data_IF_056201373784
#
_entry.id   IF_056201373784
#
_cell.length_a   1.000
_cell.length_b   1.000
_cell.length_c   1.000
_cell.angle_alpha   90.00
_cell.angle_beta   90.00
_cell.angle_gamma   90.00
#
_symmetry.space_group_name_H-M   'P 1'
#
loop_
_entity.id
_entity.type
_entity.pdbx_description
1 polymer ?
#
# COMPACT_ATOMS: atom_id res chain seq x y z
N UNK A 1 10.15 -55.13 12.15
CA UNK A 1 10.93 -53.41 12.17
C UNK A 1 10.60 -51.95 11.34
N UNK A 2 10.21 -51.26 12.24
CA UNK A 2 10.07 -49.70 11.42
C UNK A 2 9.63 -49.13 10.02
N UNK A 3 8.36 -48.86 9.67
CA UNK A 3 7.62 -47.96 9.24
C UNK A 3 8.00 -46.53 9.27
N UNK A 4 8.96 -45.92 8.28
CA UNK A 4 9.61 -44.86 8.58
C UNK A 4 8.48 -43.80 7.99
N UNK A 5 7.63 -43.08 8.74
CA UNK A 5 6.72 -42.48 8.20
C UNK A 5 7.36 -41.10 7.59
N UNK A 6 7.11 -40.94 6.41
CA UNK A 6 7.71 -40.18 5.46
C UNK A 6 7.71 -38.59 6.29
N UNK A 7 8.58 -37.86 6.73
CA UNK A 7 8.77 -36.65 7.08
C UNK A 7 8.63 -35.66 5.72
N UNK A 8 7.47 -35.52 5.43
CA UNK A 8 7.46 -34.25 4.45
C UNK A 8 8.28 -33.19 4.86
N UNK A 9 9.30 -33.24 4.18
CA UNK A 9 9.97 -32.17 4.19
C UNK A 9 9.33 -31.12 3.36
N UNK A 10 8.83 -29.96 3.76
CA UNK A 10 8.74 -29.05 2.82
C UNK A 10 9.51 -28.79 2.23
N UNK A 11 9.76 -28.67 0.83
CA UNK A 11 11.02 -27.73 0.47
C UNK A 11 10.80 -26.68 0.08
N UNK A 12 12.26 -25.99 0.46
CA UNK A 12 11.40 -24.22 0.49
C UNK A 12 11.34 -24.05 -0.51
N UNK A 13 10.05 -23.70 -0.78
CA UNK A 13 9.48 -22.65 -1.86
C UNK A 13 10.58 -21.94 -2.70
N UNK A 14 10.45 -22.48 -3.95
CA UNK A 14 11.43 -21.48 -4.60
C UNK A 14 11.07 -20.05 -4.97
N UNK A 15 12.33 -19.63 -4.53
CA UNK A 15 12.48 -17.96 -4.90
C UNK A 15 11.26 -17.63 -5.47
N UNK A 16 10.76 -17.89 -6.47
CA UNK A 16 9.79 -16.94 -7.73
C UNK A 16 8.54 -17.57 -6.68
N UNK A 17 8.33 -19.15 -6.19
CA UNK A 17 6.62 -19.05 -5.59
C UNK A 17 7.18 -18.00 -3.88
N UNK A 18 7.89 -18.17 -3.65
CA UNK A 18 7.72 -17.21 -1.97
C UNK A 18 7.62 -15.84 -2.68
N UNK A 19 8.50 -15.33 -3.86
CA UNK A 19 7.60 -13.98 -4.20
C UNK A 19 6.14 -13.72 -4.90
N UNK A 20 5.64 -14.64 -5.26
CA UNK A 20 4.52 -14.73 -5.64
C UNK A 20 3.68 -15.09 -4.28
N UNK A 21 3.84 -15.93 -3.31
CA UNK A 21 3.02 -15.40 -2.03
C UNK A 21 3.27 -14.40 -1.50
N UNK A 22 4.34 -13.43 -1.39
CA UNK A 22 4.60 -12.47 -0.60
C UNK A 22 3.84 -10.96 -1.29
N UNK A 23 3.75 -11.27 -3.16
CA UNK A 23 2.34 -10.10 -3.73
C UNK A 23 1.14 -10.81 -3.61
N UNK A 24 0.74 -11.94 -2.83
CA UNK A 24 -0.22 -12.66 -2.75
C UNK A 24 -0.95 -12.09 -1.53
N UNK A 25 -0.20 -11.83 -0.27
CA UNK A 25 -0.42 -11.47 1.00
C UNK A 25 -0.65 -10.28 0.60
N UNK A 26 0.14 -9.10 0.39
CA UNK A 26 0.64 -7.93 -0.12
C UNK A 26 -0.75 -7.45 -0.51
N UNK A 27 -1.18 -8.01 -1.78
CA UNK A 27 -2.46 -7.49 -2.41
C UNK A 27 -3.59 -7.88 -1.69
N UNK A 28 -3.77 -9.07 -0.46
CA UNK A 28 -5.12 -8.98 -0.05
C UNK A 28 -4.68 -8.15 1.46
N UNK A 29 -3.70 -7.67 2.09
CA UNK A 29 -3.79 -7.06 2.58
C UNK A 29 -4.45 -5.25 2.08
N UNK A 30 -3.70 -5.20 0.97
CA UNK A 30 -3.94 -3.79 0.71
C UNK A 30 -5.63 -3.59 0.00
N UNK A 31 -6.43 -4.82 -0.52
CA UNK A 31 -7.66 -4.94 -0.48
C UNK A 31 -8.61 -4.61 0.72
N UNK A 32 -7.90 -5.29 1.76
CA UNK A 32 -8.59 -5.04 3.04
C UNK A 32 -8.74 -3.80 3.89
N UNK A 33 -7.45 -2.85 3.35
CA UNK A 33 -6.94 -1.37 3.85
C UNK A 33 -7.67 -0.71 3.17
N UNK A 34 -8.27 -1.00 2.03
CA UNK A 34 -7.94 -0.30 0.88
C UNK A 34 -6.89 1.16 0.53
N UNK A 35 -5.77 0.78 0.50
CA UNK A 35 -4.95 1.63 0.73
C UNK A 35 -3.94 0.80 -0.29
N UNK A 36 -3.64 1.62 -1.84
CA UNK A 36 -2.56 1.18 -2.51
C UNK A 36 -1.26 2.14 -1.51
N UNK A 37 -0.15 2.16 -1.25
CA UNK A 37 0.80 2.84 -1.21
C UNK A 37 1.50 3.26 -2.56
N UNK A 38 1.05 4.51 -3.10
CA UNK A 38 1.29 5.15 -4.17
C UNK A 38 2.55 6.13 -3.85
N UNK A 39 3.70 5.25 -4.49
CA UNK A 39 4.94 5.95 -4.51
C UNK A 39 4.78 7.13 -5.83
N UNK A 40 4.97 9.05 -5.39
CA UNK A 40 5.10 9.40 -5.75
C UNK A 40 6.30 10.88 -6.01
N UNK A 41 7.09 10.69 -7.02
CA UNK A 41 8.09 12.23 -6.86
C UNK A 41 7.37 13.49 -6.77
N UNK A 42 7.41 14.27 -5.75
CA UNK A 42 6.73 15.82 -5.88
C UNK A 42 7.99 16.45 -5.08
N UNK A 43 7.45 17.90 -5.46
CA UNK A 43 8.61 18.87 -4.88
C UNK A 43 8.76 19.13 -3.31
N UNK A 44 9.88 19.37 -3.09
CA UNK A 44 10.16 19.69 -1.42
C UNK A 44 9.52 20.32 -1.00
N UNK A 45 9.44 21.48 -1.68
CA UNK A 45 8.55 22.92 -0.78
C UNK A 45 7.02 22.72 -0.82
N UNK A 46 6.76 22.20 -2.03
CA UNK A 46 4.92 21.21 -2.04
C UNK A 46 4.61 19.98 -0.78
N UNK A 47 5.79 19.41 -0.37
CA UNK A 47 5.73 18.28 0.92
C UNK A 47 5.73 19.16 1.92
N UNK A 48 6.72 20.10 2.51
CA UNK A 48 6.75 20.75 3.40
C UNK A 48 5.20 22.07 3.58
N UNK A 49 4.81 22.42 2.96
CA UNK A 49 3.45 23.24 2.90
C UNK A 49 2.25 21.73 3.09
N UNK A 50 2.34 20.95 2.80
CA UNK A 50 1.72 19.79 3.00
C UNK A 50 1.34 19.15 4.22
N UNK A 51 2.82 18.99 4.77
CA UNK A 51 3.29 19.03 6.09
C UNK A 51 2.44 19.78 7.28
N UNK A 52 3.12 21.26 7.04
CA UNK A 52 2.40 22.28 8.00
C UNK A 52 0.78 22.45 8.07
N UNK A 53 -0.10 22.53 6.85
CA UNK A 53 -1.42 22.33 6.81
C UNK A 53 -1.48 21.08 7.66
N UNK A 54 -1.53 19.69 7.60
CA UNK A 54 -1.78 18.81 8.34
C UNK A 54 -1.39 18.69 9.76
N UNK A 55 -0.23 19.28 10.35
CA UNK A 55 0.01 19.78 11.59
C UNK A 55 -0.76 20.64 11.86
N UNK A 56 -0.88 21.60 11.50
CA UNK A 56 -2.18 22.44 11.62
C UNK A 56 -3.41 21.87 12.10
N UNK A 57 -4.08 20.72 11.62
CA UNK A 57 -5.60 20.57 11.40
C UNK A 57 -5.33 19.36 12.33
N UNK A 58 -4.05 19.31 12.82
CA UNK A 58 -3.64 17.98 13.74
C UNK A 58 -4.53 16.53 12.70
N UNK A 59 -4.34 16.39 11.87
CA UNK A 59 -4.61 15.46 10.65
C UNK A 59 -2.83 14.58 10.27
N UNK A 60 -2.77 13.90 9.53
CA UNK A 60 -1.65 13.01 8.72
C UNK A 60 -1.51 13.75 7.32
N UNK A 61 -0.26 13.54 7.12
CA UNK A 61 -0.05 13.73 6.06
C UNK A 61 -0.70 13.25 4.65
N UNK A 62 -1.18 12.00 5.02
CA UNK A 62 -1.79 10.99 3.95
C UNK A 62 -3.33 11.48 4.24
N UNK A 63 -4.07 11.96 5.30
CA UNK A 63 -5.27 12.55 5.36
C UNK A 63 -5.49 13.63 4.09
N UNK A 64 -4.17 14.64 4.23
CA UNK A 64 -4.04 16.02 3.58
C UNK A 64 -4.42 15.56 2.05
N UNK A 65 -3.06 14.64 1.54
CA UNK A 65 -2.98 14.27 0.42
C UNK A 65 -4.26 13.90 -0.21
N UNK A 66 -4.95 12.82 0.35
CA UNK A 66 -6.32 12.10 0.13
C UNK A 66 -7.62 13.10 -0.02
N UNK A 67 -7.70 14.38 0.88
CA UNK A 67 -8.81 15.04 0.56
C UNK A 67 -8.23 16.12 -0.47
N UNK A 68 -7.17 16.27 -0.85
CA UNK A 68 -6.69 16.95 -1.86
C UNK A 68 -6.87 16.34 -3.19
N UNK A 69 -6.77 15.24 -3.92
CA UNK A 69 -6.80 14.45 -4.28
C UNK A 69 -8.12 14.20 -4.89
N UNK A 70 -9.47 14.03 -4.03
CA UNK A 70 -10.94 13.99 -3.57
C UNK A 70 -11.26 15.22 -4.21
N UNK A 71 -11.18 16.19 -3.80
CA UNK A 71 -10.95 17.32 -4.54
C UNK A 71 -10.89 17.73 -5.94
N UNK A 72 -9.29 17.49 -6.06
CA UNK A 72 -9.00 17.36 -7.55
C UNK A 72 -9.91 16.65 -8.50
N UNK A 73 -10.13 15.48 -7.89
CA UNK A 73 -11.05 14.57 -9.11
C UNK A 73 -12.64 15.08 -9.30
N UNK A 74 -13.05 15.52 -7.75
CA UNK A 74 -14.42 16.48 -7.60
C UNK A 74 -14.25 17.19 -9.13
N UNK A 75 -13.49 18.24 -9.02
CA UNK A 75 -13.28 19.44 -10.19
C UNK A 75 -13.12 18.71 -11.52
N UNK A 76 -12.43 17.71 -11.78
CA UNK A 76 -12.72 17.45 -12.86
C UNK A 76 -13.43 15.89 -13.47
N UNK A 77 -14.53 15.52 -12.76
CA UNK A 77 -14.90 14.26 -13.23
C UNK A 77 -16.65 14.69 -13.16
N UNK A 78 -16.78 16.09 -13.21
CA UNK A 78 -18.21 16.50 -13.03
C UNK A 78 -18.92 17.47 -14.79
N UNK A 79 -17.57 16.82 -15.68
CA UNK A 79 -17.87 17.14 -17.27
C UNK A 79 -18.21 15.61 -17.77
N UNK A 80 -19.44 14.98 -17.62
CA UNK A 80 -20.18 14.32 -18.63
C UNK A 80 -21.25 15.14 -19.33
#
# INVERSE_FOLDING_TARGET
MKENRGRRRKSPLSRAEQTREAQRRFRRRMQREGKFPMQAYVDRDLVQIVDADAKHRGETRGDRVEWALRRAFAKTGGRQ
#
